data_IF_225441557297
#
_entry.id   IF_225441557297
#
_cell.length_a   1.000
_cell.length_b   1.000
_cell.length_c   1.000
_cell.angle_alpha   90.00
_cell.angle_beta   90.00
_cell.angle_gamma   90.00
#
_symmetry.space_group_name_H-M   'P 1'
#
loop_
_entity.id
_entity.type
_entity.pdbx_description
1 polymer ?
#
# COMPACT_ATOMS: atom_id res chain seq x y z
N UNK A 1 13.87 -14.68 -32.58
CA UNK A 1 12.49 -15.23 -31.61
C UNK A 1 12.60 -14.74 -29.97
N UNK A 2 11.85 -13.93 -29.51
CA UNK A 2 12.05 -13.43 -28.03
C UNK A 2 11.41 -14.26 -27.27
N UNK A 3 12.67 -14.73 -26.18
CA UNK A 3 11.96 -15.58 -25.81
C UNK A 3 11.18 -14.61 -24.38
N UNK A 4 9.88 -14.91 -24.35
CA UNK A 4 8.58 -14.50 -22.89
C UNK A 4 9.70 -15.01 -21.33
N UNK A 5 10.44 -13.72 -20.41
CA UNK A 5 10.17 -14.51 -19.29
C UNK A 5 9.39 -14.57 -18.91
N UNK A 6 9.24 -15.53 -18.08
CA UNK A 6 7.98 -16.14 -17.38
C UNK A 6 7.29 -14.94 -16.56
N UNK A 7 6.51 -14.25 -16.54
CA UNK A 7 5.53 -13.53 -15.44
C UNK A 7 4.45 -14.73 -14.49
N UNK A 8 5.56 -14.54 -13.32
CA UNK A 8 4.72 -14.95 -12.28
C UNK A 8 3.63 -14.22 -11.76
N UNK A 9 2.76 -14.80 -10.77
CA UNK A 9 1.50 -15.40 -11.18
C UNK A 9 0.26 -14.58 -11.30
N UNK A 10 0.23 -14.28 -12.39
CA UNK A 10 -1.38 -12.74 -12.97
C UNK A 10 -2.58 -14.17 -12.28
N UNK A 11 -2.45 -15.10 -11.86
CA UNK A 11 -4.01 -15.82 -11.93
C UNK A 11 -4.25 -16.30 -10.41
N UNK A 12 -4.32 -15.05 -9.78
CA UNK A 12 -5.32 -15.29 -8.39
C UNK A 12 -5.73 -14.00 -8.13
N UNK A 13 -7.01 -13.83 -8.50
CA UNK A 13 -7.90 -13.22 -8.38
C UNK A 13 -7.77 -11.70 -7.82
N UNK A 14 -8.63 -10.81 -8.75
CA UNK A 14 -8.47 -9.35 -8.41
C UNK A 14 -7.39 -8.65 -8.96
N UNK A 15 -7.02 -8.31 -10.44
CA UNK A 15 -6.18 -7.54 -10.28
C UNK A 15 -6.21 -5.99 -10.24
N UNK A 16 -5.82 -5.77 -8.48
CA UNK A 16 -5.74 -5.22 -8.05
C UNK A 16 -4.99 -3.72 -8.25
N UNK A 17 -3.75 -4.17 -9.00
CA UNK A 17 -3.03 -3.21 -9.25
C UNK A 17 -2.60 -3.33 -10.78
N UNK A 18 -3.56 -2.78 -12.20
CA UNK A 18 -3.72 -2.62 -13.21
C UNK A 18 -2.00 -2.63 -14.27
N UNK A 19 -1.20 -1.37 -13.23
CA UNK A 19 0.02 -1.21 -13.64
C UNK A 19 0.91 -1.83 -12.79
N UNK A 20 0.76 -2.67 -11.75
CA UNK A 20 1.58 -2.80 -11.19
C UNK A 20 2.34 -2.02 -10.12
N UNK A 21 3.75 -1.49 -9.95
CA UNK A 21 4.23 -0.44 -9.56
C UNK A 21 3.82 0.83 -10.15
N UNK A 22 3.64 0.71 -11.51
CA UNK A 22 3.03 2.44 -12.15
C UNK A 22 1.29 2.83 -11.54
N UNK A 23 0.48 1.52 -10.65
CA UNK A 23 -0.54 1.95 -10.33
C UNK A 23 -0.79 2.88 -9.32
N UNK A 24 -1.62 4.15 -10.02
CA UNK A 24 -1.46 5.30 -8.65
C UNK A 24 -2.98 4.44 -8.17
N UNK A 25 -2.84 5.20 -6.98
CA UNK A 25 -3.47 4.98 -5.59
C UNK A 25 -3.82 6.72 -5.28
N UNK A 26 -4.77 6.68 -4.70
CA UNK A 26 -5.80 7.77 -4.06
C UNK A 26 -6.12 7.23 -2.80
N UNK A 27 -5.75 8.85 -2.20
CA UNK A 27 -6.76 9.07 -0.47
C UNK A 27 -7.90 9.45 -0.46
N UNK A 28 -8.49 9.03 -0.01
CA UNK A 28 -9.94 9.55 0.27
C UNK A 28 -10.12 10.99 1.32
N UNK A 29 -9.58 12.23 0.34
CA UNK A 29 -9.29 13.30 1.08
C UNK A 29 -10.98 13.41 2.37
N UNK A 30 -12.11 12.72 2.03
CA UNK A 30 -12.93 13.25 3.12
C UNK A 30 -12.63 12.22 4.45
N UNK A 31 -11.96 11.35 4.32
CA UNK A 31 -11.84 10.22 5.56
C UNK A 31 -10.47 10.89 6.66
N UNK A 32 -11.29 11.11 7.52
CA UNK A 32 -10.60 11.15 9.11
C UNK A 32 -9.48 10.33 9.35
N UNK A 33 -8.13 10.41 8.54
CA UNK A 33 -7.21 9.30 9.11
C UNK A 33 -6.35 9.21 10.45
N UNK A 34 -6.80 8.45 11.50
CA UNK A 34 -5.80 8.82 13.15
C UNK A 34 -5.13 7.68 12.77
N UNK A 35 -3.72 7.97 12.51
CA UNK A 35 -2.43 7.41 13.47
C UNK A 35 -1.90 7.65 14.71
N UNK A 36 -1.41 6.33 15.18
CA UNK A 36 -0.98 5.98 16.72
C UNK A 36 -0.21 4.92 16.64
N UNK A 37 0.74 5.62 16.84
CA UNK A 37 1.74 3.85 17.46
C UNK A 37 1.16 2.95 18.30
N UNK A 38 1.97 1.61 18.30
CA UNK A 38 1.51 0.79 19.10
C UNK A 38 2.18 0.94 20.05
N UNK A 39 1.84 0.48 21.47
CA UNK A 39 2.13 0.73 22.46
C UNK A 39 3.28 -0.24 23.12
N UNK A 40 3.83 -1.47 22.05
CA UNK A 40 5.04 -2.07 22.04
C UNK A 40 6.13 -1.29 20.68
N UNK A 41 5.80 -0.17 20.00
CA UNK A 41 7.10 0.42 19.62
C UNK A 41 7.16 -0.39 18.12
N UNK A 42 6.28 -1.63 17.74
CA UNK A 42 6.09 -2.72 16.70
C UNK A 42 5.84 -1.67 15.67
N UNK A 43 4.91 -0.73 15.33
CA UNK A 43 4.67 -0.02 14.19
C UNK A 43 3.46 0.77 14.36
N UNK A 44 2.35 0.76 13.68
CA UNK A 44 1.50 2.19 13.81
C UNK A 44 -0.35 1.19 13.47
N UNK A 45 -1.24 1.74 14.51
CA UNK A 45 -2.54 1.36 14.31
C UNK A 45 -2.78 2.90 13.31
N UNK A 46 -3.89 2.07 12.02
CA UNK A 46 -4.53 3.36 11.19
C UNK A 46 -5.73 2.91 11.85
N UNK A 47 -7.00 4.27 11.64
CA UNK A 47 -8.17 4.31 11.94
C UNK A 47 -8.77 5.16 10.64
N UNK A 48 -8.99 4.51 10.17
CA UNK A 48 -9.84 5.06 8.72
C UNK A 48 -11.17 4.32 8.12
N UNK A 49 -12.13 5.09 8.06
CA UNK A 49 -13.55 5.33 7.83
C UNK A 49 -14.30 4.15 9.47
N UNK A 50 -13.82 4.26 10.21
CA UNK A 50 -14.09 3.26 10.91
C UNK A 50 -13.71 1.95 11.00
N UNK A 51 -12.77 1.74 10.29
CA UNK A 51 -12.00 0.32 10.43
C UNK A 51 -10.76 0.98 11.08
N UNK A 52 -10.34 -0.43 11.55
CA UNK A 52 -8.88 -0.37 12.09
C UNK A 52 -7.77 -1.21 11.41
N UNK A 53 -6.83 -0.79 11.31
CA UNK A 53 -5.44 -1.53 11.03
C UNK A 53 -4.95 -1.72 11.31
N UNK A 54 -3.99 -2.16 12.23
CA UNK A 54 -2.44 -2.33 12.68
C UNK A 54 -1.36 -2.80 11.32
N UNK A 55 -0.30 -1.80 11.08
CA UNK A 55 0.70 -2.45 10.20
C UNK A 55 1.90 -2.11 10.90
N UNK A 56 2.41 -3.26 10.71
CA UNK A 56 4.21 -3.85 11.76
C UNK A 56 4.80 -3.30 10.93
N UNK A 57 6.33 -3.44 11.41
CA UNK A 57 7.35 -3.53 10.68
C UNK A 57 7.63 -2.30 9.93
N UNK A 58 6.56 -1.47 9.59
CA UNK A 58 6.74 -0.41 8.61
C UNK A 58 7.12 1.11 9.08
N UNK A 59 8.30 1.66 8.54
CA UNK A 59 8.68 2.82 9.18
C UNK A 59 7.84 3.84 9.25
N UNK A 60 7.79 4.71 10.26
CA UNK A 60 7.06 5.95 10.33
C UNK A 60 6.81 7.09 9.16
N UNK A 61 7.57 7.37 8.44
CA UNK A 61 8.23 8.01 7.03
C UNK A 61 6.80 7.20 5.92
N UNK A 62 6.90 6.06 6.24
CA UNK A 62 6.04 5.31 5.44
C UNK A 62 4.57 5.68 5.13
N UNK A 63 4.14 5.69 7.01
CA UNK A 63 2.43 5.88 7.51
C UNK A 63 2.70 7.55 6.95
N UNK A 64 3.54 8.34 6.73
CA UNK A 64 2.86 9.60 7.62
C UNK A 64 2.81 10.22 5.59
N UNK A 65 4.21 9.73 4.73
CA UNK A 65 3.74 9.55 3.08
C UNK A 65 2.45 9.16 2.46
N UNK A 66 2.27 8.22 3.33
CA UNK A 66 1.26 7.13 2.49
C UNK A 66 -0.09 8.35 2.69
N UNK A 67 -0.59 8.88 4.03
CA UNK A 67 -1.78 9.52 3.64
C UNK A 67 -1.48 11.44 4.17
N UNK A 68 -0.50 11.71 3.95
CA UNK A 68 0.05 13.21 3.46
C UNK A 68 -0.03 13.73 2.25
N UNK A 69 0.29 12.59 0.81
CA UNK A 69 -0.33 12.90 -0.35
C UNK A 69 -1.54 12.31 -0.60
N UNK A 70 -2.20 13.10 -1.61
CA UNK A 70 -3.58 12.97 -2.09
C UNK A 70 -3.31 11.93 -3.22
N UNK A 71 -2.56 11.52 -4.06
CA UNK A 71 -2.28 10.58 -5.33
C UNK A 71 -0.18 10.07 -4.56
N UNK A 72 -0.32 8.63 -5.18
CA UNK A 72 1.14 8.24 -5.02
C UNK A 72 0.95 6.71 -5.85
N UNK A 73 2.15 6.61 -6.11
CA UNK A 73 2.32 5.31 -6.73
C UNK A 73 2.57 4.53 -6.46
N UNK A 74 2.78 3.37 -6.60
CA UNK A 74 3.83 1.98 -6.07
C UNK A 74 5.07 2.01 -6.21
N UNK A 75 5.52 2.85 -7.26
CA UNK A 75 6.83 3.50 -7.43
C UNK A 75 7.42 4.50 -5.87
N UNK A 76 6.07 5.29 -5.80
CA UNK A 76 6.34 6.19 -4.36
C UNK A 76 6.49 5.28 -3.10
N UNK A 77 5.97 4.10 -3.50
CA UNK A 77 5.68 3.22 -1.95
C UNK A 77 7.48 2.46 -2.08
N UNK A 78 7.78 2.47 -2.76
CA UNK A 78 9.20 1.55 -2.63
C UNK A 78 10.19 2.85 -2.29
N UNK A 79 10.23 3.48 -2.83
CA UNK A 79 10.60 4.84 -2.89
C UNK A 79 11.08 4.69 -1.03
N UNK A 80 9.71 5.00 -0.33
CA UNK A 80 9.34 4.88 1.12
C UNK A 80 9.99 3.91 1.82
N UNK A 81 9.77 2.51 1.34
CA UNK A 81 10.45 1.45 1.45
C UNK A 81 11.52 0.65 1.03
N UNK A 82 12.56 0.99 1.08
CA UNK A 82 13.48 0.84 0.26
C UNK A 82 14.42 -0.75 0.28
N UNK A 83 14.11 -0.48 1.64
CA UNK A 83 14.17 -2.04 2.30
C UNK A 83 13.35 -3.30 2.24
N UNK A 84 12.38 -3.10 1.71
CA UNK A 84 11.14 -4.03 1.24
C UNK A 84 11.06 -4.66 -0.22
N UNK A 85 10.68 -6.01 0.00
CA UNK A 85 10.30 -6.38 -1.51
C UNK A 85 9.14 -5.99 -2.54
N UNK A 86 9.19 -5.71 -3.63
CA UNK A 86 7.51 -5.51 -4.11
C UNK A 86 6.67 -6.24 -3.71
N UNK A 87 6.87 -7.54 -4.20
CA UNK A 87 6.16 -8.76 -4.68
C UNK A 87 6.03 -9.33 -2.88
N UNK A 88 6.66 -9.81 -2.29
CA UNK A 88 6.88 -10.15 -0.87
C UNK A 88 6.16 -9.38 0.20
N UNK A 89 6.19 -7.87 0.03
CA UNK A 89 5.66 -7.09 1.53
C UNK A 89 5.23 -6.14 0.46
N UNK A 90 5.44 -4.89 -0.24
CA UNK A 90 5.15 -3.47 -0.19
C UNK A 90 3.02 -4.26 -1.27
N UNK A 91 3.36 -5.21 -1.98
CA UNK A 91 2.22 -5.36 -3.15
C UNK A 91 0.66 -6.00 -1.88
N UNK A 92 1.34 -7.02 -1.37
CA UNK A 92 0.16 -7.39 -0.17
C UNK A 92 0.01 -6.60 0.65
N UNK A 93 0.63 -5.77 0.74
CA UNK A 93 0.23 -4.35 2.37
C UNK A 93 -0.63 -3.43 1.82
N UNK A 94 -0.02 -3.03 0.25
CA UNK A 94 -0.73 -2.30 -0.69
C UNK A 94 -2.53 -2.55 -0.88
N UNK A 95 -2.59 -3.88 -0.94
CA UNK A 95 -3.53 -5.41 -1.44
C UNK A 95 -4.64 -4.57 -0.34
N UNK A 96 -4.02 -5.05 0.99
CA UNK A 96 -4.48 -4.90 2.49
C UNK A 96 -5.43 -3.51 2.90
N UNK A 97 -4.50 -2.30 2.08
CA UNK A 97 -4.96 -0.92 2.03
C UNK A 97 -6.22 -1.51 1.44
N UNK A 98 -6.00 -1.35 -0.26
CA UNK A 98 -7.24 -1.62 -0.83
C UNK A 98 -8.49 -1.90 -0.69
N UNK A 99 -8.32 -3.35 0.26
CA UNK A 99 -9.17 -4.23 -0.29
C UNK A 99 -10.27 -4.12 1.42
N UNK A 100 -9.33 -3.21 2.22
CA UNK A 100 -9.99 -2.58 3.58
C UNK A 100 -10.92 -1.02 3.19
N UNK A 101 -10.74 -0.44 1.50
CA UNK A 101 -11.38 1.00 1.40
C UNK A 101 -10.51 2.03 2.01
N UNK A 102 -8.94 1.69 2.50
CA UNK A 102 -7.95 2.67 2.99
C UNK A 102 -7.91 3.47 1.85
N UNK A 103 -7.28 3.02 1.07
CA UNK A 103 -6.98 3.65 0.01
C UNK A 103 -7.49 3.45 -1.51
N UNK A 104 -7.53 3.96 -2.38
CA UNK A 104 -8.33 3.65 -3.62
C UNK A 104 -7.44 3.63 -4.91
N UNK A 105 -7.17 2.18 -6.20
CA UNK A 105 -6.73 2.29 -7.30
C UNK A 105 -7.52 3.37 -8.25
N UNK A 106 -6.50 4.36 -8.83
CA UNK A 106 -7.15 5.30 -9.47
C UNK A 106 -6.99 4.35 -11.08
N UNK A 107 -8.05 4.25 -11.77
CA UNK A 107 -8.15 3.62 -13.12
C UNK A 107 -7.82 5.23 -14.36
#
# INVERSE_FOLDING_TARGET
KPSARYSFPYQAGFNIFPHCKDTKFKNPKLQRVKISELADGSGYKIIAAGKEITLRGVPESFVINLFNQDFFTGNDAIAWLPDFDWDIDIAPLLSRLVTQGIIFVEN
#
